data_IF_474340467618
#
_entry.id   IF_474340467618
#
_cell.length_a   1.000
_cell.length_b   1.000
_cell.length_c   1.000
_cell.angle_alpha   90.00
_cell.angle_beta   90.00
_cell.angle_gamma   90.00
#
_symmetry.space_group_name_H-M   'P 1'
#
loop_
_entity.id
_entity.type
_entity.pdbx_description
1 polymer ?
#
# COMPACT_ATOMS: atom_id res chain seq x y z
N UNK A 1 -11.83 -15.43 -15.67
CA UNK A 1 -11.65 -13.89 -15.02
C UNK A 1 -10.58 -13.34 -15.26
N UNK A 2 -9.57 -12.65 -15.76
CA UNK A 2 -8.32 -11.70 -15.63
C UNK A 2 -8.34 -10.55 -15.96
N UNK A 3 -7.03 -10.13 -14.89
CA UNK A 3 -6.96 -8.53 -14.99
C UNK A 3 -5.60 -8.76 -15.37
N UNK A 4 -5.58 -7.27 -16.38
CA UNK A 4 -4.21 -7.19 -16.71
C UNK A 4 -3.62 -6.19 -15.58
N UNK A 5 -1.93 -6.40 -15.55
CA UNK A 5 -1.14 -5.71 -14.94
C UNK A 5 -0.20 -4.33 -15.72
N UNK A 6 0.68 -3.69 -14.66
CA UNK A 6 2.08 -2.73 -15.48
C UNK A 6 2.42 -3.82 -16.20
N UNK A 7 3.11 -3.74 -17.75
CA UNK A 7 3.76 -4.07 -18.44
C UNK A 7 3.00 -5.56 -18.54
N UNK A 8 4.06 -6.86 -18.44
CA UNK A 8 3.99 -7.79 -18.91
C UNK A 8 3.00 -8.78 -17.74
N UNK A 9 2.92 -8.22 -16.33
CA UNK A 9 2.09 -8.64 -15.13
C UNK A 9 0.53 -8.77 -15.48
N UNK A 10 -0.01 -10.33 -15.09
CA UNK A 10 -1.26 -10.57 -15.03
C UNK A 10 -1.77 -11.22 -14.15
N UNK A 11 -2.96 -10.89 -13.80
CA UNK A 11 -3.58 -11.76 -12.62
C UNK A 11 -4.81 -12.50 -13.51
N UNK A 12 -5.17 -13.87 -12.50
CA UNK A 12 -5.94 -14.77 -13.34
C UNK A 12 -6.50 -15.39 -11.77
N UNK A 13 -7.47 -15.75 -12.49
CA UNK A 13 -8.43 -17.19 -11.20
C UNK A 13 -8.14 -18.65 -11.87
N UNK A 14 -7.49 -19.47 -11.09
CA UNK A 14 -7.30 -20.52 -11.66
C UNK A 14 -7.64 -21.38 -10.53
N UNK A 15 -8.98 -22.06 -10.68
CA UNK A 15 -9.93 -22.39 -9.46
C UNK A 15 -10.37 -21.85 -8.80
N UNK A 16 -9.56 -21.71 -7.23
CA UNK A 16 -10.16 -21.21 -6.13
C UNK A 16 -9.33 -20.42 -5.42
N UNK A 17 -8.19 -19.95 -6.94
CA UNK A 17 -6.72 -19.36 -6.28
C UNK A 17 -6.74 -18.20 -7.26
N UNK A 18 -6.17 -17.12 -6.77
CA UNK A 18 -5.53 -16.33 -8.00
C UNK A 18 -4.27 -16.29 -7.88
N UNK A 19 -4.03 -15.90 -9.31
CA UNK A 19 -2.40 -16.55 -9.69
C UNK A 19 -2.01 -14.92 -10.01
N UNK A 20 -1.17 -14.41 -9.66
CA UNK A 20 -0.03 -13.48 -10.30
C UNK A 20 1.00 -13.76 -10.47
N UNK A 21 1.39 -13.54 -12.20
CA UNK A 21 2.05 -14.35 -13.23
C UNK A 21 3.05 -13.32 -14.11
N UNK A 22 3.97 -13.37 -14.46
CA UNK A 22 4.26 -12.28 -16.02
C UNK A 22 3.85 -13.32 -17.22
N UNK A 23 3.29 -12.64 -18.07
CA UNK A 23 2.83 -13.47 -19.09
C UNK A 23 3.87 -13.26 -20.54
N UNK A 24 4.84 -12.98 -20.14
CA UNK A 24 5.88 -13.52 -21.38
C UNK A 24 6.48 -14.45 -20.79
N UNK A 25 6.89 -14.39 -19.99
CA UNK A 25 7.97 -15.97 -18.94
C UNK A 25 7.51 -16.75 -18.72
N UNK A 26 5.79 -16.39 -18.47
CA UNK A 26 4.94 -17.50 -17.70
C UNK A 26 5.42 -17.87 -16.65
N UNK A 27 5.90 -16.97 -15.76
CA UNK A 27 6.12 -17.26 -14.40
C UNK A 27 5.49 -17.01 -13.64
N UNK A 28 4.74 -17.42 -12.64
CA UNK A 28 4.25 -17.24 -11.76
C UNK A 28 4.88 -16.40 -10.05
N UNK A 29 4.67 -15.09 -10.15
CA UNK A 29 4.95 -14.30 -8.80
C UNK A 29 4.50 -14.48 -7.37
N UNK A 30 3.44 -14.47 -7.49
CA UNK A 30 2.97 -15.32 -6.55
C UNK A 30 1.03 -15.61 -6.09
N UNK A 31 0.66 -16.27 -5.35
CA UNK A 31 -0.79 -16.66 -5.61
C UNK A 31 -1.52 -16.33 -4.16
N UNK A 32 -2.73 -16.54 -4.47
CA UNK A 32 -3.57 -15.99 -3.05
C UNK A 32 -4.78 -16.72 -2.82
N UNK A 33 -4.86 -17.49 -1.47
CA UNK A 33 -5.84 -18.45 -1.87
C UNK A 33 -5.55 -18.58 0.20
N UNK A 34 -6.64 -18.90 0.55
CA UNK A 34 -8.23 -19.74 0.63
C UNK A 34 -8.47 -18.36 -0.41
N UNK A 35 -9.38 -18.55 -0.87
CA UNK A 35 -10.54 -17.53 -1.57
C UNK A 35 -11.76 -17.26 -0.66
N UNK A 36 -11.75 -16.00 0.16
CA UNK A 36 -12.84 -15.53 0.57
C UNK A 36 -13.47 -14.55 0.39
N UNK A 37 -13.07 -14.15 -0.77
CA UNK A 37 -13.40 -13.09 -1.69
C UNK A 37 -13.79 -13.32 -2.99
N UNK A 38 -14.45 -13.06 -4.43
CA UNK A 38 -14.70 -12.90 -5.86
C UNK A 38 -13.60 -12.04 -6.30
N UNK A 39 -12.95 -11.37 -5.78
CA UNK A 39 -12.36 -10.21 -6.34
C UNK A 39 -10.93 -10.19 -5.43
N UNK A 40 -9.54 -9.69 -6.30
CA UNK A 40 -8.02 -9.91 -5.86
C UNK A 40 -7.86 -8.95 -5.51
N UNK A 41 -8.50 -7.92 -6.02
CA UNK A 41 -7.83 -6.23 -5.62
C UNK A 41 -8.74 -5.70 -4.61
N UNK A 42 -8.59 -4.40 -4.71
CA UNK A 42 -8.70 -3.33 -3.50
C UNK A 42 -8.53 -4.03 -2.20
N UNK A 43 -7.81 -4.61 -1.60
CA UNK A 43 -7.73 -5.39 -0.12
C UNK A 43 -6.06 -5.44 -0.13
N UNK A 44 -5.56 -5.08 1.05
CA UNK A 44 -4.84 -5.68 1.58
C UNK A 44 -4.54 -7.34 1.79
N UNK A 45 -3.76 -8.27 1.09
CA UNK A 45 -4.42 -9.46 1.19
C UNK A 45 -2.47 -10.03 1.34
N UNK A 46 -2.88 -11.52 1.80
CA UNK A 46 -1.55 -12.41 2.11
C UNK A 46 -1.52 -13.25 1.35
N UNK A 47 -0.46 -12.89 -0.26
CA UNK A 47 0.32 -13.65 -1.16
C UNK A 47 1.11 -14.16 -0.86
N UNK A 48 0.82 -15.68 -1.13
CA UNK A 48 2.38 -16.45 -1.41
C UNK A 48 3.44 -16.27 -2.67
N UNK A 49 4.55 -15.45 -2.39
CA UNK A 49 5.57 -15.18 -3.55
C UNK A 49 6.03 -16.45 -3.28
N UNK A 50 6.15 -16.95 -5.17
CA UNK A 50 6.95 -17.87 -5.28
C UNK A 50 7.96 -17.44 -5.81
N UNK A 51 8.27 -15.97 -6.86
CA UNK A 51 9.37 -15.68 -7.22
C UNK A 51 9.90 -14.47 -6.30
N UNK A 52 11.00 -14.05 -6.58
CA UNK A 52 11.61 -12.81 -6.01
C UNK A 52 11.42 -11.95 -6.57
N UNK A 53 10.63 -10.72 -5.63
CA UNK A 53 10.06 -9.67 -6.13
C UNK A 53 10.78 -8.45 -5.23
N UNK A 54 11.55 -7.09 -5.72
CA UNK A 54 11.88 -5.81 -5.18
C UNK A 54 12.87 -6.22 -4.18
N UNK A 55 14.19 -7.53 -4.60
CA UNK A 55 14.78 -8.17 -3.20
C UNK A 55 14.32 -8.79 -2.33
N UNK A 56 12.58 -9.47 -2.68
CA UNK A 56 12.05 -9.79 -1.13
C UNK A 56 12.28 -11.36 -2.06
N UNK A 57 12.47 -12.46 -0.85
CA UNK A 57 12.61 -13.63 -1.12
C UNK A 57 11.17 -14.26 -1.29
N UNK A 58 10.78 -15.66 -1.61
CA UNK A 58 9.70 -16.11 -1.45
C UNK A 58 9.04 -16.21 -0.13
N UNK A 59 7.55 -16.08 0.02
CA UNK A 59 7.35 -16.62 1.14
C UNK A 59 6.01 -15.67 1.52
N UNK A 60 5.25 -15.59 2.92
CA UNK A 60 3.80 -14.94 2.85
C UNK A 60 4.06 -13.36 3.15
N UNK A 61 3.51 -12.51 2.03
CA UNK A 61 3.66 -11.01 2.26
C UNK A 61 2.52 -10.48 1.91
N UNK A 62 2.24 -9.55 2.73
CA UNK A 62 0.71 -8.23 2.74
C UNK A 62 1.21 -7.75 1.02
N UNK A 63 0.17 -8.00 0.46
CA UNK A 63 0.46 -7.29 -0.80
C UNK A 63 -1.07 -6.82 -0.80
N UNK A 64 -1.21 -5.30 -2.03
CA UNK A 64 -2.34 -4.48 -2.15
C UNK A 64 -2.44 -4.61 -3.35
N UNK A 65 -3.48 -4.90 -4.26
CA UNK A 65 -3.63 -4.79 -6.31
C UNK A 65 -4.18 -3.86 -5.86
N UNK A 66 -3.91 -2.42 -6.73
CA UNK A 66 -3.96 -1.37 -6.81
C UNK A 66 -5.22 -1.27 -8.25
N UNK A 67 -6.39 -1.01 -8.23
CA UNK A 67 -6.67 -0.75 -9.94
C UNK A 67 -7.05 1.14 -9.81
N UNK A 68 -6.38 1.79 -9.10
CA UNK A 68 -6.26 3.09 -8.87
C UNK A 68 -5.38 3.66 -9.77
N UNK A 69 -5.30 5.07 -10.29
CA UNK A 69 -4.29 5.50 -10.66
C UNK A 69 -2.87 5.89 -10.06
N UNK A 70 -1.77 6.35 -10.68
CA UNK A 70 -0.54 6.72 -9.54
C UNK A 70 -0.97 8.04 -9.04
N UNK A 71 -1.00 8.25 -7.62
CA UNK A 71 -1.53 9.81 -7.09
C UNK A 71 -2.36 8.73 -6.45
N UNK A 72 -3.05 8.18 -6.36
CA UNK A 72 -4.46 7.77 -5.81
C UNK A 72 -3.92 6.72 -4.50
N UNK A 73 -4.78 6.41 -3.56
CA UNK A 73 -5.39 5.49 -2.74
C UNK A 73 -6.51 4.90 -3.00
N UNK A 74 -6.07 3.64 -3.10
CA UNK A 74 -7.10 2.63 -2.57
C UNK A 74 -7.47 2.00 -1.71
N UNK A 75 -9.15 2.18 -1.35
CA UNK A 75 -9.46 2.31 0.07
C UNK A 75 -9.69 0.18 0.19
N UNK A 76 -10.12 -0.16 1.29
CA UNK A 76 -10.18 -1.44 1.44
C UNK A 76 -11.67 -1.61 0.54
N UNK A 77 -12.55 -1.03 0.52
CA UNK A 77 -13.83 -1.22 -0.09
C UNK A 77 -13.51 -1.32 -1.64
N UNK A 78 -12.01 -0.59 -2.58
CA UNK A 78 -12.38 -0.47 -3.29
C UNK A 78 -12.05 1.08 -3.97
N UNK A 79 -12.49 1.66 -3.28
CA UNK A 79 -12.97 2.98 -3.93
C UNK A 79 -11.12 3.66 -4.18
N UNK A 80 -11.23 4.91 -4.79
CA UNK A 80 -9.67 5.30 -5.43
C UNK A 80 -10.28 6.72 -4.73
N UNK A 81 -9.48 7.45 -3.77
CA UNK A 81 -8.99 8.72 -3.40
C UNK A 81 -7.94 9.23 -3.69
N UNK A 82 -7.67 10.47 -3.48
CA UNK A 82 -6.94 11.58 -3.81
C UNK A 82 -5.64 10.80 -2.95
N UNK A 83 -4.08 10.83 -3.06
CA UNK A 83 -3.18 9.99 -2.09
C UNK A 83 -3.00 10.91 -1.09
N UNK A 84 -3.96 12.69 -1.73
CA UNK A 84 -3.23 13.72 -0.34
C UNK A 84 -4.66 13.96 1.32
N UNK A 85 -5.79 12.91 0.40
CA UNK A 85 -6.83 12.25 1.30
C UNK A 85 -5.96 11.17 2.38
N UNK A 86 -5.47 10.54 2.15
CA UNK A 86 -4.62 9.13 3.21
C UNK A 86 -4.23 10.45 4.50
N UNK A 87 -4.36 9.76 5.59
CA UNK A 87 -4.51 10.08 7.50
C UNK A 87 -4.70 12.15 6.84
N UNK A 88 -5.91 12.46 6.60
CA UNK A 88 -5.86 13.57 6.49
C UNK A 88 -6.88 14.17 7.79
N UNK A 89 -7.14 13.02 8.44
CA UNK A 89 -8.38 13.24 9.50
C UNK A 89 -9.81 13.27 9.17
N UNK A 90 -9.64 12.97 8.05
CA UNK A 90 -11.05 13.06 7.52
C UNK A 90 -11.34 11.40 6.47
N UNK A 91 -13.08 11.41 7.17
CA UNK A 91 -13.45 10.08 6.22
C UNK A 91 -13.46 10.32 4.77
N UNK A 92 -12.56 9.63 3.80
CA UNK A 92 -13.68 10.39 2.23
C UNK A 92 -13.05 8.68 2.17
N UNK A 93 -12.77 7.53 2.32
CA UNK A 93 -13.10 6.53 2.07
C UNK A 93 -14.80 6.02 2.60
N UNK A 94 -15.25 5.23 1.83
CA UNK A 94 -16.86 4.64 2.65
C UNK A 94 -16.49 3.73 3.17
N UNK A 95 -15.50 2.98 3.75
CA UNK A 95 -14.94 2.07 4.95
C UNK A 95 -13.73 2.55 5.98
N UNK A 96 -13.39 4.09 5.88
CA UNK A 96 -12.82 4.97 6.64
C UNK A 96 -11.14 4.13 6.81
N UNK A 97 -10.96 3.62 5.76
CA UNK A 97 -9.81 2.78 5.77
C UNK A 97 -8.61 4.07 5.49
N UNK A 98 -8.86 5.00 4.55
CA UNK A 98 -7.70 6.04 4.60
C UNK A 98 -7.61 6.64 6.08
N UNK A 99 -8.36 6.79 6.85
CA UNK A 99 -8.04 7.38 7.90
C UNK A 99 -7.57 5.70 9.09
N UNK A 100 -7.34 5.01 9.00
CA UNK A 100 -6.48 3.50 9.93
C UNK A 100 -5.34 3.61 9.22
N UNK A 101 -4.63 2.89 10.30
CA UNK A 101 -3.22 2.72 10.64
C UNK A 101 -2.81 3.80 10.67
N UNK A 102 -3.49 5.18 11.28
CA UNK A 102 -2.51 6.54 10.95
C UNK A 102 -2.04 6.95 12.58
N UNK A 103 -0.83 7.49 12.79
CA UNK A 103 -0.30 7.61 13.69
C UNK A 103 0.10 9.59 13.98
N UNK A 104 -0.48 10.13 15.05
CA UNK A 104 0.03 10.98 15.43
C UNK A 104 1.05 11.64 15.26
N UNK A 105 1.85 12.43 14.99
CA UNK A 105 3.13 13.08 14.89
C UNK A 105 3.40 14.35 15.54
N UNK A 106 3.67 14.33 16.81
CA UNK A 106 4.04 16.25 17.36
C UNK A 106 5.01 16.58 16.37
N UNK A 107 5.44 17.32 15.93
CA UNK A 107 6.49 17.78 15.75
C UNK A 107 6.90 19.20 16.66
N UNK A 108 8.19 18.72 17.05
CA UNK A 108 8.75 20.15 18.09
C UNK A 108 8.65 21.72 16.96
N UNK A 109 8.63 22.66 17.94
CA UNK A 109 8.17 23.95 16.96
C UNK A 109 9.86 24.29 16.19
N UNK A 110 10.53 23.71 16.55
CA UNK A 110 11.89 24.10 15.51
C UNK A 110 12.21 23.19 14.50
N UNK A 111 10.89 22.25 14.15
CA UNK A 111 11.17 21.50 12.86
C UNK A 111 11.17 22.37 11.78
N UNK A 112 11.99 21.96 10.70
CA UNK A 112 12.12 22.54 9.39
C UNK A 112 11.14 21.92 8.24
N UNK A 113 10.10 21.94 8.49
CA UNK A 113 9.22 21.27 7.70
C UNK A 113 9.55 20.75 5.71
N UNK A 114 10.86 21.48 5.61
CA UNK A 114 11.50 21.15 4.28
C UNK A 114 12.38 19.91 4.12
N UNK A 115 12.81 19.65 5.67
CA UNK A 115 13.61 18.41 5.71
C UNK A 115 12.27 17.18 6.23
N UNK A 116 13.04 15.93 5.66
CA UNK A 116 12.60 14.58 6.69
C UNK A 116 12.79 14.76 7.95
N UNK A 117 11.61 14.10 8.73
CA UNK A 117 11.88 13.83 10.45
C UNK A 117 12.93 12.59 10.38
N UNK A 118 13.65 13.20 11.49
CA UNK A 118 15.18 12.76 11.82
C UNK A 118 14.89 11.12 12.74
N UNK A 119 15.74 9.89 12.25
CA UNK A 119 15.07 8.56 12.52
C UNK A 119 15.03 8.47 13.95
N UNK A 120 14.59 8.38 15.02
CA UNK A 120 14.31 7.77 16.27
C UNK A 120 14.32 8.71 17.50
N UNK A 121 13.95 10.45 17.05
CA UNK A 121 13.51 11.65 18.19
C UNK A 121 11.79 11.82 18.35
N UNK A 122 11.23 10.91 17.79
CA UNK A 122 9.67 10.63 17.87
C UNK A 122 8.60 9.91 17.91
N UNK A 123 8.26 9.53 19.17
CA UNK A 123 7.24 8.46 19.71
C UNK A 123 5.80 9.06 19.49
N UNK A 124 5.28 8.65 18.68
CA UNK A 124 3.66 8.97 18.59
C UNK A 124 2.84 9.14 20.16
N UNK A 125 2.97 10.25 21.05
CA UNK A 125 2.82 10.67 21.91
C UNK A 125 1.39 11.59 21.84
N UNK A 126 0.24 10.98 23.14
CA UNK A 126 -0.75 11.99 22.84
C UNK A 126 -0.19 12.97 23.44
N UNK A 127 -1.25 14.00 23.30
CA UNK A 127 -1.56 15.48 23.78
C UNK A 127 -1.00 16.78 22.85
N UNK A 128 -1.84 17.17 22.26
CA UNK A 128 -1.78 18.75 22.32
C UNK A 128 -0.51 19.42 21.57
N UNK A 129 -0.37 19.29 20.39
CA UNK A 129 -0.32 20.77 19.66
C UNK A 129 0.69 20.39 17.76
N UNK A 130 -0.62 21.43 17.16
CA UNK A 130 -0.09 21.02 15.66
C UNK A 130 -0.01 19.61 15.16
N UNK A 131 -1.29 19.02 15.53
CA UNK A 131 -0.88 17.49 14.45
C UNK A 131 -0.77 17.17 12.62
N UNK A 132 0.27 16.59 12.61
CA UNK A 132 0.30 16.22 11.33
C UNK A 132 0.42 14.47 11.62
N UNK A 133 -0.73 13.93 11.10
CA UNK A 133 -0.36 12.18 11.07
C UNK A 133 0.68 11.72 10.30
N UNK A 134 1.39 10.69 11.01
CA UNK A 134 2.75 10.92 10.37
C UNK A 134 2.60 9.56 8.92
N UNK A 135 1.65 8.89 8.72
CA UNK A 135 1.43 8.62 7.78
C UNK A 135 0.85 9.27 6.59
N UNK A 136 0.76 10.90 6.52
CA UNK A 136 1.34 11.69 5.94
C UNK A 136 2.57 12.31 5.42
N UNK A 137 3.41 12.01 6.22
CA UNK A 137 5.09 12.70 5.73
C UNK A 137 5.87 11.10 5.38
N UNK A 138 5.67 9.83 5.69
CA UNK A 138 5.99 8.39 5.03
C UNK A 138 6.07 8.52 3.63
N UNK A 139 4.68 9.17 2.92
CA UNK A 139 3.69 9.74 2.17
C UNK A 139 4.10 10.58 0.99
N UNK A 140 4.50 11.88 1.59
CA UNK A 140 4.39 13.30 0.75
C UNK A 140 6.37 13.55 0.51
N UNK A 141 7.23 12.68 0.92
CA UNK A 141 8.79 12.79 0.65
C UNK A 141 9.28 11.59 0.19
N UNK A 142 9.64 11.24 -1.25
CA UNK A 142 10.01 10.38 -1.91
C UNK A 142 11.62 9.98 -1.05
N UNK A 143 11.91 10.36 -0.46
CA UNK A 143 12.93 10.06 0.44
C UNK A 143 12.94 8.80 1.34
N UNK A 144 11.77 9.23 1.87
CA UNK A 144 11.67 8.24 3.48
C UNK A 144 10.91 6.73 3.68
N UNK A 145 11.18 6.28 2.02
CA UNK A 145 10.71 5.18 1.25
C UNK A 145 11.80 4.52 0.55
N UNK A 146 12.60 4.76 1.18
CA UNK A 146 13.95 3.69 0.80
C UNK A 146 14.54 2.47 1.07
N UNK A 147 13.32 2.30 1.90
CA UNK A 147 13.27 0.55 2.55
C UNK A 147 11.76 0.53 2.43
N UNK A 148 11.74 -0.35 1.76
CA UNK A 148 10.74 -1.34 1.54
C UNK A 148 9.55 -1.04 0.68
N UNK A 149 9.36 0.23 -0.52
CA UNK A 149 8.12 0.19 -0.88
C UNK A 149 8.55 -0.93 -2.40
N UNK A 150 8.17 -1.82 -2.29
CA UNK A 150 8.06 -2.07 -3.75
C UNK A 150 6.71 -2.01 -4.12
N UNK A 151 6.91 -1.92 -5.48
CA UNK A 151 5.49 -0.69 -5.87
C UNK A 151 5.20 -1.81 -7.21
N UNK A 152 3.63 -2.89 -6.31
CA UNK A 152 2.78 -3.60 -7.03
C UNK A 152 1.46 -2.99 -6.72
N UNK A 153 1.47 -2.04 -7.02
CA UNK A 153 0.15 -1.20 -7.75
C UNK A 153 0.13 -2.10 -8.92
N UNK A 154 -0.48 -2.91 -8.95
CA UNK A 154 -0.93 -3.50 -10.18
C UNK A 154 -2.37 -3.26 -10.69
N UNK A 155 -2.73 -1.96 -11.41
CA UNK A 155 -3.19 -1.32 -12.22
C UNK A 155 -3.73 -2.26 -13.12
#
# INVERSE_FOLDING_TARGET
>A
MSFRGYGEYRVRKVEDTWVWYNSVTNTTMATLSPLSLNYPCSFTRLYTLQAEVCGQEGGQRMLTLSPCVPGEFTCDDGSCIAFSKRCDLKFDCKDKTDESFCDIVNFPGDYRSRLPPRPGEWACQDEADSSVICNKWLHMFPIARQAHYCPFSVM
#
